data_IF_282835288676
#
_entry.id   IF_282835288676
#
_cell.length_a   1.000
_cell.length_b   1.000
_cell.length_c   1.000
_cell.angle_alpha   90.00
_cell.angle_beta   90.00
_cell.angle_gamma   90.00
#
_symmetry.space_group_name_H-M   'P 1'
#
loop_
_entity.id
_entity.type
_entity.pdbx_description
1 polymer ?
#
# COMPACT_ATOMS: atom_id res chain seq x y z
N UNK A 1 -34.80 -10.32 28.95
CA UNK A 1 -33.63 -11.51 28.82
C UNK A 1 -32.14 -10.95 28.60
N UNK A 2 -32.25 -9.91 28.22
CA UNK A 2 -30.78 -9.76 28.44
C UNK A 2 -30.32 -8.95 28.59
N UNK A 3 -31.26 -8.48 29.83
CA UNK A 3 -30.65 -7.13 31.24
C UNK A 3 -30.36 -8.12 32.01
N UNK A 4 -31.12 -9.32 32.30
CA UNK A 4 -31.07 -10.28 33.50
C UNK A 4 -29.33 -11.42 32.90
N UNK A 5 -28.79 -11.43 31.56
CA UNK A 5 -27.69 -11.64 31.67
C UNK A 5 -26.48 -10.94 31.64
N UNK A 6 -26.95 -9.65 31.32
CA UNK A 6 -26.04 -8.44 31.63
C UNK A 6 -25.69 -8.35 33.03
N UNK A 7 -26.41 -8.29 34.08
CA UNK A 7 -26.35 -8.51 35.47
C UNK A 7 -25.93 -9.47 36.21
N UNK A 8 -25.87 -10.78 35.88
CA UNK A 8 -25.19 -11.63 35.94
C UNK A 8 -23.62 -11.94 35.71
N UNK A 9 -23.03 -11.22 34.68
CA UNK A 9 -21.61 -11.30 34.58
C UNK A 9 -20.90 -10.10 34.84
N UNK A 10 -21.85 -8.77 35.85
CA UNK A 10 -20.99 -7.68 36.31
C UNK A 10 -20.43 -8.29 38.07
N UNK A 11 -21.56 -9.17 38.08
CA UNK A 11 -21.47 -9.39 39.66
C UNK A 11 -20.01 -10.79 39.76
N UNK A 12 -19.07 -11.22 38.58
CA UNK A 12 -17.70 -11.64 39.00
C UNK A 12 -16.57 -11.25 38.94
N UNK A 13 -16.94 -9.42 38.74
CA UNK A 13 -15.53 -8.76 38.80
C UNK A 13 -14.77 -8.10 39.51
N UNK A 14 -16.02 -8.01 41.07
CA UNK A 14 -15.63 -7.37 42.25
C UNK A 14 -15.26 -7.80 43.57
N UNK A 15 -14.58 -7.88 44.06
CA UNK A 15 -14.54 -8.82 45.45
C UNK A 15 -14.90 -7.35 46.14
N UNK A 16 -15.89 -7.66 47.16
CA UNK A 16 -15.83 -6.94 48.50
C UNK A 16 -17.50 -7.11 49.06
N UNK A 17 -17.80 -7.51 50.31
CA UNK A 17 -19.34 -7.37 50.80
C UNK A 17 -19.98 -8.34 50.67
N UNK A 18 -20.87 -9.46 51.53
CA UNK A 18 -21.26 -10.57 51.68
C UNK A 18 -22.76 -9.56 51.71
N UNK A 19 -23.68 -10.42 51.10
CA UNK A 19 -25.34 -9.94 51.60
C UNK A 19 -26.01 -11.10 50.72
N UNK A 20 -26.18 -11.86 52.29
CA UNK A 20 -27.11 -12.90 51.98
C UNK A 20 -28.82 -12.77 50.94
N UNK A 21 -28.75 -13.57 50.57
CA UNK A 21 -29.90 -13.41 49.26
C UNK A 21 -31.23 -14.34 50.11
N UNK A 22 -31.42 -13.49 50.93
CA UNK A 22 -32.47 -14.25 51.50
C UNK A 22 -33.95 -12.53 51.82
N UNK A 23 -33.55 -11.45 51.20
CA UNK A 23 -34.20 -9.90 51.19
C UNK A 23 -34.84 -9.56 50.01
N UNK A 24 -35.52 -10.74 49.13
CA UNK A 24 -35.71 -10.06 47.88
C UNK A 24 -37.15 -10.81 47.52
N UNK A 25 -38.57 -10.65 48.57
CA UNK A 25 -39.77 -10.57 48.38
C UNK A 25 -40.32 -9.19 48.91
N UNK A 26 -41.03 -9.02 47.81
CA UNK A 26 -42.27 -7.62 47.87
C UNK A 26 -42.01 -6.29 48.50
N UNK A 27 -42.31 -5.42 47.50
CA UNK A 27 -42.56 -4.07 48.21
C UNK A 27 -40.66 -2.83 47.63
N UNK A 28 -40.11 -2.91 46.80
CA UNK A 28 -39.97 -1.17 46.62
C UNK A 28 -39.78 -0.92 45.11
N UNK A 29 -40.42 -0.77 44.09
CA UNK A 29 -39.63 -0.51 42.94
C UNK A 29 -39.68 1.02 42.61
N UNK A 30 -40.75 1.32 43.84
CA UNK A 30 -40.31 3.28 43.79
C UNK A 30 -39.32 4.07 44.16
N UNK A 31 -38.64 3.49 45.21
CA UNK A 31 -37.36 3.76 45.57
C UNK A 31 -35.86 3.81 44.80
N UNK A 32 -35.83 2.89 43.54
CA UNK A 32 -34.76 2.70 42.76
C UNK A 32 -35.30 3.45 41.72
N UNK A 33 -36.49 3.91 41.54
CA UNK A 33 -36.97 4.92 40.29
C UNK A 33 -36.34 6.17 41.09
N UNK A 34 -36.59 6.41 42.49
CA UNK A 34 -35.79 7.54 42.91
C UNK A 34 -34.74 8.09 42.91
N UNK A 35 -33.93 6.76 43.14
CA UNK A 35 -32.09 6.70 42.99
C UNK A 35 -32.43 6.97 41.91
N UNK A 36 -32.69 6.35 40.80
CA UNK A 36 -32.34 6.79 39.52
C UNK A 36 -32.17 7.58 38.86
N UNK A 37 -33.36 8.69 39.13
CA UNK A 37 -34.00 9.76 38.87
C UNK A 37 -32.66 11.32 39.83
N UNK A 38 -32.44 10.83 40.56
CA UNK A 38 -31.24 11.42 41.65
C UNK A 38 -30.27 11.48 41.17
N UNK A 39 -30.10 10.36 40.48
CA UNK A 39 -28.73 9.77 40.23
C UNK A 39 -28.15 10.01 38.58
N UNK A 40 -29.16 10.06 37.61
CA UNK A 40 -29.15 10.33 36.55
C UNK A 40 -29.42 12.03 36.83
N UNK A 41 -29.77 12.77 37.67
CA UNK A 41 -29.96 14.20 37.48
C UNK A 41 -28.87 15.06 37.70
N UNK A 42 -27.55 14.53 39.05
CA UNK A 42 -26.27 15.07 39.14
C UNK A 42 -25.33 14.56 38.20
N UNK A 43 -25.46 13.17 37.66
CA UNK A 43 -24.32 12.74 36.45
C UNK A 43 -24.70 13.54 35.05
N UNK A 44 -26.11 14.43 34.98
CA UNK A 44 -26.22 15.36 33.72
C UNK A 44 -26.15 16.61 33.64
N UNK A 45 -26.11 17.21 35.14
CA UNK A 45 -25.01 17.97 35.15
C UNK A 45 -23.57 18.61 35.70
N UNK A 46 -23.00 17.57 36.00
CA UNK A 46 -21.86 17.69 36.84
C UNK A 46 -20.48 16.94 36.16
N UNK A 47 -20.46 16.98 34.70
CA UNK A 47 -19.22 16.14 34.03
C UNK A 47 -19.44 16.66 32.60
N UNK A 48 -19.96 17.59 32.71
CA UNK A 48 -19.67 18.35 30.30
C UNK A 48 -18.45 19.31 30.46
N UNK A 49 -17.89 18.65 31.57
CA UNK A 49 -16.31 19.69 30.87
C UNK A 49 -16.33 19.17 28.91
N UNK A 50 -16.92 20.76 28.69
CA UNK A 50 -16.89 20.93 27.58
C UNK A 50 -15.50 21.68 27.84
N UNK A 51 -14.21 20.46 27.81
CA UNK A 51 -12.99 20.72 27.00
C UNK A 51 -13.62 20.90 25.51
N UNK A 52 -14.07 22.21 25.29
CA UNK A 52 -13.93 22.49 23.48
C UNK A 52 -12.67 22.23 22.77
N UNK A 53 -12.71 20.89 22.25
CA UNK A 53 -11.55 20.54 21.50
C UNK A 53 -11.42 21.66 20.33
N UNK A 54 -10.05 21.72 20.49
CA UNK A 54 -10.09 23.71 19.42
C UNK A 54 -10.62 23.00 18.26
N UNK A 55 -11.71 23.42 17.73
CA UNK A 55 -12.28 23.92 15.88
C UNK A 55 -11.09 23.28 14.91
N UNK A 56 -9.78 23.54 15.30
CA UNK A 56 -8.68 22.84 14.64
C UNK A 56 -8.46 21.63 14.68
N UNK A 57 -9.52 20.71 14.94
CA UNK A 57 -9.39 19.51 14.92
C UNK A 57 -10.42 19.01 13.55
N UNK A 58 -11.50 19.96 13.07
CA UNK A 58 -12.20 19.95 12.62
C UNK A 58 -11.93 20.23 10.90
N UNK A 59 -10.88 21.12 10.69
CA UNK A 59 -10.85 22.00 9.56
C UNK A 59 -9.59 21.10 9.06
N UNK A 60 -9.85 20.10 8.35
CA UNK A 60 -9.73 19.58 7.48
C UNK A 60 -10.50 19.80 6.11
N UNK A 61 -10.01 21.00 5.69
CA UNK A 61 -10.73 21.45 4.29
C UNK A 61 -10.91 20.33 3.07
N UNK A 62 -11.89 20.06 2.89
CA UNK A 62 -12.29 19.01 1.94
C UNK A 62 -11.65 19.28 0.34
N UNK A 63 -10.19 19.77 0.53
CA UNK A 63 -9.56 20.72 -0.47
C UNK A 63 -10.06 19.41 -1.54
N UNK A 64 -10.19 19.88 -2.95
CA UNK A 64 -9.84 19.20 -4.10
C UNK A 64 -8.21 19.54 -4.54
N UNK A 65 -7.62 18.87 -3.20
CA UNK A 65 -6.02 19.47 -3.70
C UNK A 65 -5.61 19.17 -5.17
N UNK A 66 -5.39 19.47 -5.53
CA UNK A 66 -4.37 20.11 -6.93
C UNK A 66 -3.02 20.29 -5.99
N UNK A 67 -2.08 19.25 -6.30
CA UNK A 67 -0.87 19.98 -5.67
C UNK A 67 -0.82 18.81 -4.05
N UNK A 68 -1.19 17.73 -4.08
CA UNK A 68 -0.82 16.17 -3.31
C UNK A 68 0.59 16.12 -2.83
N UNK A 69 1.28 16.92 -3.93
CA UNK A 69 2.99 15.97 -3.82
C UNK A 69 3.59 17.56 -3.93
N UNK A 70 2.89 18.62 -3.92
CA UNK A 70 3.63 20.37 -4.10
C UNK A 70 5.01 19.90 -3.19
N UNK A 71 5.50 20.24 -4.21
CA UNK A 71 6.98 20.45 -4.24
C UNK A 71 8.16 18.84 -3.16
N UNK A 72 7.79 18.16 -3.24
CA UNK A 72 8.27 16.82 -3.47
C UNK A 72 9.08 16.23 -3.83
N UNK A 73 9.92 15.80 -3.66
CA UNK A 73 11.53 14.79 -5.34
C UNK A 73 11.18 13.57 -4.70
N UNK A 74 10.49 12.86 -5.56
CA UNK A 74 10.39 11.46 -5.94
C UNK A 74 11.24 10.87 -7.09
N UNK A 75 12.15 9.44 -6.79
CA UNK A 75 12.74 8.33 -7.18
C UNK A 75 12.11 7.80 -8.05
N UNK A 76 11.90 7.25 -8.94
CA UNK A 76 10.58 5.78 -9.38
C UNK A 76 11.56 4.95 -9.92
N UNK A 77 12.02 3.98 -9.51
CA UNK A 77 12.83 2.92 -10.72
C UNK A 77 12.10 2.29 -11.34
N UNK A 78 11.79 2.00 -12.74
CA UNK A 78 11.25 0.86 -13.90
C UNK A 78 10.46 2.31 -13.91
N UNK A 79 10.77 3.72 -13.94
CA UNK A 79 9.51 4.48 -14.38
C UNK A 79 9.68 5.05 -15.90
N UNK A 80 10.51 4.26 -16.83
CA UNK A 80 10.38 4.16 -18.13
C UNK A 80 9.33 3.74 -18.82
N UNK A 81 8.40 3.20 -18.36
CA UNK A 81 6.93 2.63 -19.06
C UNK A 81 6.16 2.21 -17.71
N UNK A 82 4.73 1.62 -18.26
CA UNK A 82 3.91 0.85 -17.23
C UNK A 82 3.14 1.85 -16.10
N UNK A 83 3.32 1.12 -14.81
CA UNK A 83 3.04 1.78 -13.95
C UNK A 83 3.97 2.69 -13.03
N UNK A 84 5.03 2.48 -13.47
CA UNK A 84 5.72 3.67 -12.54
C UNK A 84 6.02 5.22 -13.92
N UNK A 85 6.16 4.83 -15.41
CA UNK A 85 5.86 6.23 -15.73
C UNK A 85 4.02 6.57 -15.89
N UNK A 86 3.31 5.55 -15.40
CA UNK A 86 2.13 6.64 -14.82
C UNK A 86 1.59 7.25 -13.32
N UNK A 87 2.99 6.67 -13.02
CA UNK A 87 3.05 7.06 -11.20
C UNK A 87 4.07 8.01 -11.54
N UNK A 88 5.24 8.32 -12.22
CA UNK A 88 5.61 9.49 -12.71
C UNK A 88 5.03 11.05 -13.29
N UNK A 89 4.22 10.13 -13.97
CA UNK A 89 3.00 11.73 -14.76
C UNK A 89 2.04 12.32 -13.50
N UNK A 90 1.16 11.03 -12.72
CA UNK A 90 0.51 11.23 -11.75
C UNK A 90 1.29 12.20 -10.64
N UNK A 91 2.49 11.70 -10.34
CA UNK A 91 3.49 12.47 -9.04
C UNK A 91 3.96 14.42 -9.96
N UNK A 92 3.78 14.17 -11.24
CA UNK A 92 4.50 15.56 -11.43
C UNK A 92 2.64 16.61 -11.81
N UNK A 93 1.82 15.87 -11.96
CA UNK A 93 0.58 16.41 -12.11
C UNK A 93 0.00 16.95 -10.18
N UNK A 94 0.72 15.75 -10.06
CA UNK A 94 0.36 16.84 -8.38
C UNK A 94 1.48 17.29 -7.42
N UNK A 95 2.04 18.14 -8.88
CA UNK A 95 3.41 19.36 -8.09
C UNK A 95 4.83 18.45 -7.50
N UNK A 96 5.13 17.57 -8.04
CA UNK A 96 6.18 16.99 -7.49
C UNK A 96 7.15 17.18 -8.72
N UNK A 97 8.51 16.52 -8.73
CA UNK A 97 9.94 16.64 -9.45
C UNK A 97 9.96 15.16 -9.18
N UNK A 98 10.17 14.38 -10.27
CA UNK A 98 10.53 13.11 -10.38
C UNK A 98 11.57 12.83 -10.87
N UNK A 99 12.39 12.22 -10.39
CA UNK A 99 13.81 11.05 -11.47
C UNK A 99 13.21 10.09 -11.68
N UNK A 100 13.33 9.68 -12.86
CA UNK A 100 12.67 8.43 -13.50
C UNK A 100 14.42 7.55 -13.33
N UNK A 101 14.24 6.56 -12.82
CA UNK A 101 15.51 5.17 -13.30
C UNK A 101 15.12 4.40 -13.62
N UNK A 102 15.78 3.96 -14.58
CA UNK A 102 15.25 2.94 -15.78
C UNK A 102 16.83 2.41 -16.56
N UNK A 103 16.76 0.87 -16.61
CA UNK A 103 17.89 0.39 -17.56
C UNK A 103 17.24 0.97 -18.63
N UNK A 104 16.31 0.59 -19.38
CA UNK A 104 16.29 1.20 -20.98
C UNK A 104 16.49 2.81 -20.87
N UNK A 105 17.79 3.10 -21.43
CA UNK A 105 18.50 4.64 -21.69
C UNK A 105 17.30 5.22 -22.80
N UNK A 106 17.10 4.92 -23.82
CA UNK A 106 16.39 5.64 -24.81
C UNK A 106 14.84 5.64 -24.39
N UNK A 107 14.50 4.41 -24.07
CA UNK A 107 13.14 4.66 -23.57
C UNK A 107 13.18 5.80 -22.29
N UNK A 108 13.37 5.71 -21.60
CA UNK A 108 13.78 7.19 -19.99
C UNK A 108 13.86 7.67 -20.39
N UNK A 109 14.59 8.68 -21.26
CA UNK A 109 15.27 9.59 -21.59
C UNK A 109 13.76 10.07 -22.41
N UNK A 110 13.61 9.83 -23.30
CA UNK A 110 12.30 9.82 -24.16
C UNK A 110 11.04 10.29 -23.34
N UNK A 111 10.69 9.10 -22.15
CA UNK A 111 9.83 9.60 -21.00
C UNK A 111 9.99 10.86 -20.59
N UNK A 112 11.49 10.95 -19.92
CA UNK A 112 11.59 12.44 -19.33
C UNK A 112 11.22 13.42 -20.25
N UNK A 113 11.75 13.20 -21.02
CA UNK A 113 11.20 14.74 -22.45
C UNK A 113 9.70 14.90 -22.47
N UNK A 114 8.69 13.29 -22.47
CA UNK A 114 7.23 13.20 -22.43
C UNK A 114 6.68 14.47 -21.17
N UNK A 115 7.07 13.99 -20.22
CA UNK A 115 6.66 14.45 -18.88
C UNK A 115 7.20 15.73 -18.66
N UNK A 116 7.85 16.08 -19.27
CA UNK A 116 8.49 17.81 -19.61
C UNK A 116 9.33 18.04 -18.36
N UNK A 117 9.39 18.95 -17.86
CA UNK A 117 10.60 19.98 -17.12
C UNK A 117 10.97 19.35 -15.51
N UNK A 118 9.77 18.90 -15.41
CA UNK A 118 9.57 18.27 -13.61
C UNK A 118 9.81 16.53 -13.92
N UNK A 119 10.24 15.78 -14.76
CA UNK A 119 11.28 14.92 -15.08
C UNK A 119 12.39 14.71 -15.30
N UNK A 120 13.56 14.37 -14.91
CA UNK A 120 14.48 13.99 -15.35
C UNK A 120 15.12 12.28 -15.17
N UNK A 121 16.13 12.06 -16.29
CA UNK A 121 16.27 10.79 -16.23
C UNK A 121 17.79 10.41 -15.96
N UNK A 122 17.98 9.48 -14.91
CA UNK A 122 19.31 8.28 -14.88
C UNK A 122 18.94 6.99 -15.65
N UNK A 123 20.56 6.54 -16.07
CA UNK A 123 20.49 5.05 -15.73
C UNK A 123 20.90 4.14 -14.95
N UNK A 124 19.82 3.00 -14.11
CA UNK A 124 19.86 2.32 -12.98
C UNK A 124 19.23 0.91 -13.46
N UNK A 125 20.48 0.27 -14.07
CA UNK A 125 19.97 -1.30 -13.52
C UNK A 125 19.90 -1.45 -11.93
N UNK A 126 18.86 -1.82 -10.91
CA UNK A 126 18.61 -2.18 -9.63
C UNK A 126 19.14 -3.47 -9.43
N UNK A 127 19.92 -4.38 -10.21
CA UNK A 127 20.43 -5.43 -9.56
C UNK A 127 21.68 -5.02 -9.33
N UNK A 128 22.62 -3.74 -9.75
CA UNK A 128 23.16 -3.04 -9.56
C UNK A 128 23.43 -2.47 -8.37
N UNK A 129 24.02 -2.79 -7.25
CA UNK A 129 23.97 -1.79 -6.25
C UNK A 129 24.29 -0.85 -5.83
N UNK A 130 25.79 -0.60 -6.71
CA UNK A 130 25.98 1.37 -7.44
C UNK A 130 25.02 1.97 -7.75
N UNK A 131 24.48 1.68 -9.07
CA UNK A 131 23.75 2.30 -9.86
C UNK A 131 22.60 2.82 -9.34
N UNK A 132 22.27 1.90 -8.21
CA UNK A 132 20.77 2.45 -6.90
C UNK A 132 21.63 3.50 -5.84
N UNK A 133 22.46 3.29 -5.71
CA UNK A 133 23.18 4.63 -4.79
C UNK A 133 23.06 5.57 -5.82
N UNK A 134 23.93 5.47 -6.58
CA UNK A 134 24.23 6.67 -7.52
C UNK A 134 22.98 7.35 -8.20
N UNK A 135 21.60 6.62 -8.65
CA UNK A 135 20.12 7.70 -8.25
C UNK A 135 20.02 8.46 -7.17
N UNK A 136 19.82 7.75 -6.09
CA UNK A 136 19.71 8.42 -5.11
C UNK A 136 20.98 9.46 -4.93
N UNK A 137 22.25 9.74 -5.13
CA UNK A 137 22.97 10.73 -4.80
C UNK A 137 22.88 11.65 -6.07
N UNK A 138 22.55 11.49 -7.17
CA UNK A 138 21.99 12.27 -8.50
C UNK A 138 20.76 12.89 -7.85
N UNK A 139 20.19 12.17 -7.11
CA UNK A 139 19.04 12.87 -7.06
C UNK A 139 19.06 14.40 -5.99
N UNK A 140 19.93 13.84 -4.82
CA UNK A 140 20.43 14.71 -3.94
C UNK A 140 21.11 15.79 -4.42
N UNK A 141 21.93 15.58 -5.11
CA UNK A 141 22.51 16.15 -5.99
C UNK A 141 21.94 17.79 -6.48
N UNK A 142 20.81 16.96 -7.27
CA UNK A 142 20.01 17.95 -8.12
C UNK A 142 19.30 18.40 -7.51
N UNK A 143 18.48 18.11 -5.91
CA UNK A 143 17.02 18.58 -5.67
C UNK A 143 17.02 18.98 -4.08
N UNK A 144 18.67 18.56 -3.39
CA UNK A 144 18.92 18.34 -2.34
C UNK A 144 18.37 17.79 -1.40
N UNK A 145 17.12 16.97 -1.53
CA UNK A 145 16.18 16.19 -0.83
C UNK A 145 15.73 14.93 -1.82
N UNK A 146 15.15 13.86 -1.19
CA UNK A 146 14.79 12.84 -1.45
C UNK A 146 13.24 12.34 -0.92
N UNK A 147 12.13 12.61 -0.96
CA UNK A 147 10.91 12.41 -0.18
C UNK A 147 10.18 11.68 -0.44
N UNK A 148 9.94 11.10 -1.36
CA UNK A 148 9.46 9.63 -2.12
C UNK A 148 10.56 9.01 -2.49
N UNK A 149 11.28 7.20 -2.08
CA UNK A 149 11.18 6.67 -2.54
C UNK A 149 10.64 5.27 -3.19
N UNK A 150 10.26 5.24 -5.03
CA UNK A 150 9.24 4.33 -5.34
C UNK A 150 10.02 3.06 -5.87
N UNK A 151 10.40 1.84 -5.40
CA UNK A 151 10.51 1.12 -5.72
C UNK A 151 9.61 0.15 -6.45
N UNK A 152 9.45 0.62 -7.87
CA UNK A 152 8.40 -0.21 -8.52
C UNK A 152 9.23 -1.36 -9.81
N UNK A 153 10.63 -1.30 -10.21
CA UNK A 153 11.43 -1.95 -11.33
C UNK A 153 11.18 -3.36 -10.73
N UNK A 154 10.76 -4.45 -11.85
CA UNK A 154 10.17 -5.70 -11.39
C UNK A 154 10.82 -6.24 -12.75
N UNK A 155 10.83 -7.10 -13.23
CA UNK A 155 10.69 -8.64 -14.24
C UNK A 155 9.94 -9.77 -13.45
N UNK A 156 8.70 -10.50 -14.96
CA UNK A 156 7.98 -11.40 -15.13
C UNK A 156 9.06 -12.70 -14.74
N UNK A 157 8.04 -13.68 -14.61
CA UNK A 157 8.71 -14.74 -14.53
C UNK A 157 8.84 -16.40 -15.06
N UNK A 158 9.57 -16.44 -16.05
CA UNK A 158 9.56 -17.46 -17.10
C UNK A 158 9.82 -18.96 -16.53
N UNK A 159 9.50 -19.52 -15.56
CA UNK A 159 9.43 -20.60 -15.07
C UNK A 159 8.74 -21.84 -15.61
N UNK A 160 9.03 -22.59 -15.62
CA UNK A 160 8.36 -23.97 -15.46
C UNK A 160 7.03 -24.05 -14.54
N UNK A 161 5.55 -24.70 -14.54
CA UNK A 161 4.31 -24.75 -13.87
C UNK A 161 4.54 -25.64 -12.48
N UNK A 162 5.73 -26.57 -13.12
CA UNK A 162 5.74 -27.60 -11.46
C UNK A 162 7.40 -27.04 -11.17
N UNK A 163 6.71 -27.10 -9.52
CA UNK A 163 7.78 -26.82 -8.91
C UNK A 163 9.42 -28.00 -8.80
N UNK A 164 9.45 -28.71 -9.29
CA UNK A 164 9.87 -30.00 -9.52
C UNK A 164 11.03 -29.75 -10.67
N UNK A 165 10.80 -28.64 -11.87
CA UNK A 165 11.43 -28.56 -13.07
C UNK A 165 11.88 -26.81 -12.76
N UNK A 166 12.07 -26.50 -11.88
CA UNK A 166 12.78 -24.92 -11.24
C UNK A 166 14.36 -24.58 -11.32
N UNK A 167 14.12 -23.89 -12.23
CA UNK A 167 15.76 -23.60 -12.29
C UNK A 167 16.47 -22.56 -11.42
N UNK A 168 17.17 -22.60 -10.58
CA UNK A 168 17.49 -21.93 -8.95
C UNK A 168 18.17 -20.61 -9.81
N UNK A 169 18.93 -20.92 -11.12
CA UNK A 169 19.52 -19.96 -11.45
C UNK A 169 18.18 -18.35 -12.26
N UNK A 170 16.99 -19.35 -12.51
CA UNK A 170 16.07 -18.13 -12.77
C UNK A 170 15.87 -17.32 -11.52
N UNK A 171 15.37 -18.73 -10.73
CA UNK A 171 14.75 -17.80 -9.44
C UNK A 171 15.74 -16.92 -8.64
N UNK A 172 17.27 -17.38 -8.63
CA UNK A 172 18.15 -16.17 -8.04
C UNK A 172 18.07 -15.23 -9.01
N UNK A 173 17.98 -15.06 -10.40
CA UNK A 173 17.70 -13.66 -11.18
C UNK A 173 16.54 -12.78 -10.94
N UNK A 174 15.30 -13.89 -10.73
CA UNK A 174 14.07 -13.03 -10.28
C UNK A 174 14.38 -12.50 -8.91
N UNK A 175 14.66 -13.21 -7.89
CA UNK A 175 15.02 -12.34 -6.46
C UNK A 175 16.35 -11.25 -6.41
N UNK A 176 17.13 -11.49 -7.42
CA UNK A 176 17.85 -9.76 -7.53
C UNK A 176 17.76 -8.94 -8.13
N UNK A 177 16.52 -8.72 -9.11
CA UNK A 177 15.68 -7.72 -9.59
C UNK A 177 14.65 -7.76 -8.52
N UNK A 178 13.81 -8.37 -8.27
CA UNK A 178 12.49 -8.56 -7.48
C UNK A 178 12.61 -7.49 -5.89
N UNK A 179 12.92 -8.43 -5.40
CA UNK A 179 13.59 -8.27 -3.84
C UNK A 179 14.92 -7.75 -3.54
N UNK A 180 16.15 -8.30 -4.13
CA UNK A 180 17.44 -7.53 -3.49
C UNK A 180 17.37 -6.39 -4.37
N UNK A 181 17.14 -5.73 -5.40
CA UNK A 181 16.54 -4.58 -5.99
C UNK A 181 16.12 -3.75 -5.25
N UNK A 182 14.83 -4.16 -4.48
CA UNK A 182 13.92 -3.34 -3.95
C UNK A 182 14.52 -2.92 -2.42
N UNK A 183 15.59 -3.72 -1.64
CA UNK A 183 16.29 -3.63 -0.71
C UNK A 183 17.39 -2.35 -0.96
N UNK A 184 17.69 -2.80 -2.04
CA UNK A 184 19.01 -1.43 -2.41
C UNK A 184 18.40 -0.37 -2.67
N UNK A 185 17.00 -0.22 -3.44
CA UNK A 185 16.58 1.34 -3.14
C UNK A 185 15.87 1.64 -1.52
N UNK A 186 15.56 0.73 -1.41
CA UNK A 186 15.27 0.89 0.49
C UNK A 186 16.23 1.67 1.01
N UNK A 187 17.41 0.91 1.12
CA UNK A 187 18.80 0.91 1.62
C UNK A 187 19.37 2.05 1.68
N UNK A 188 19.12 2.55 0.33
CA UNK A 188 19.87 4.44 -0.32
C UNK A 188 19.40 4.77 -0.21
N UNK A 189 17.70 4.77 -0.06
CA UNK A 189 16.90 6.15 0.02
C UNK A 189 17.27 6.58 1.81
N UNK A 190 17.15 5.21 3.06
CA UNK A 190 17.23 5.47 4.24
C UNK A 190 18.51 6.60 4.75
N UNK A 191 19.79 6.28 4.14
CA UNK A 191 20.58 6.69 4.22
C UNK A 191 20.30 8.38 4.26
N UNK A 192 19.57 8.88 3.52
CA UNK A 192 19.70 10.19 3.04
C UNK A 192 17.83 10.58 3.58
N UNK A 193 17.03 10.04 3.94
CA UNK A 193 15.97 10.48 4.35
C UNK A 193 16.08 9.41 5.48
N UNK A 194 17.06 8.83 6.83
CA UNK A 194 17.35 9.07 8.30
C UNK A 194 17.45 10.25 8.75
N UNK A 195 18.81 10.94 8.33
CA UNK A 195 18.70 12.23 9.22
C UNK A 195 18.21 12.99 8.64
N UNK A 196 17.08 13.13 7.59
CA UNK A 196 16.55 14.29 7.53
C UNK A 196 14.43 14.04 8.26
N UNK A 197 14.63 12.76 8.86
CA UNK A 197 13.82 12.08 9.88
C UNK A 197 12.22 12.14 8.96
N UNK A 198 12.29 12.00 7.72
CA UNK A 198 11.19 12.30 7.12
C UNK A 198 11.32 11.38 5.58
N UNK A 199 10.36 11.16 5.13
CA UNK A 199 10.30 10.57 4.05
C UNK A 199 9.03 9.48 3.85
N UNK A 200 8.95 8.87 2.45
CA UNK A 200 7.59 8.10 1.93
C UNK A 200 8.29 7.31 1.12
N UNK A 201 8.38 5.69 1.44
CA UNK A 201 8.96 4.37 0.62
C UNK A 201 8.12 3.76 0.04
N UNK A 202 7.73 3.88 -1.08
CA UNK A 202 6.64 2.64 -1.59
C UNK A 202 7.27 1.55 -2.36
N UNK A 203 6.80 0.67 -2.32
CA UNK A 203 7.35 -0.85 -2.87
C UNK A 203 5.72 -1.29 -3.85
N UNK A 204 6.51 -1.73 -5.51
CA UNK A 204 5.27 -2.51 -6.24
C UNK A 204 5.27 -4.39 -5.90
N UNK A 205 4.65 -4.46 -5.04
CA UNK A 205 4.04 -5.50 -4.74
C UNK A 205 2.89 -6.41 -5.76
N UNK A 206 2.23 -6.99 -5.34
CA UNK A 206 0.99 -8.16 -6.43
C UNK A 206 0.42 -8.90 -5.77
N UNK A 207 -0.68 -9.01 -6.41
CA UNK A 207 -1.79 -10.02 -5.28
C UNK A 207 -1.52 -11.31 -5.39
N UNK A 208 -0.09 -11.49 -6.78
CA UNK A 208 0.39 -13.11 -6.60
C UNK A 208 1.22 -13.20 -5.55
N UNK A 209 1.41 -12.28 -4.74
CA UNK A 209 2.22 -12.40 -3.19
C UNK A 209 1.35 -12.61 -2.34
N UNK A 210 0.24 -12.68 -2.63
CA UNK A 210 -0.80 -12.67 -1.06
C UNK A 210 -1.81 -13.74 -1.49
N UNK A 211 -2.16 -14.03 -2.71
CA UNK A 211 -2.56 -15.63 -2.67
C UNK A 211 -1.68 -17.21 -3.41
N UNK A 212 -0.69 -16.62 -4.36
CA UNK A 212 -0.62 -17.43 -4.25
C UNK A 212 -0.66 -17.96 -5.97
N UNK A 213 -0.85 -18.92 -6.45
CA UNK A 213 -0.98 -19.82 -7.72
C UNK A 213 -1.87 -19.09 -8.73
N UNK A 214 -1.68 -17.55 -8.56
CA UNK A 214 -2.14 -17.50 -9.68
C UNK A 214 -0.99 -17.01 -10.84
N UNK A 215 0.19 -16.86 -10.44
CA UNK A 215 1.36 -16.93 -11.69
C UNK A 215 2.65 -17.90 -10.57
N UNK A 216 3.45 -18.09 -11.85
CA UNK A 216 4.77 -18.73 -11.64
C UNK A 216 5.35 -18.82 -9.83
N UNK A 217 5.51 -19.61 -9.47
CA UNK A 217 6.31 -19.88 -8.03
C UNK A 217 7.16 -18.73 -7.62
N UNK A 218 8.06 -18.65 -8.20
CA UNK A 218 9.32 -17.90 -8.37
C UNK A 218 8.74 -15.99 -8.16
N UNK A 219 7.98 -15.84 -9.00
CA UNK A 219 7.10 -14.53 -9.13
C UNK A 219 6.38 -14.42 -7.66
N UNK A 220 5.36 -15.43 -7.42
CA UNK A 220 4.68 -15.11 -6.60
C UNK A 220 5.63 -15.19 -4.95
N UNK A 221 6.56 -15.88 -4.71
CA UNK A 221 7.52 -15.94 -3.74
C UNK A 221 8.29 -14.33 -3.51
N UNK A 222 8.73 -13.99 -4.95
CA UNK A 222 9.31 -12.33 -5.36
C UNK A 222 8.37 -11.62 -4.08
N UNK A 223 7.25 -11.35 -5.05
CA UNK A 223 6.06 -10.35 -4.67
C UNK A 223 5.86 -10.70 -2.82
N UNK A 224 5.73 -11.90 -2.56
CA UNK A 224 5.56 -12.50 -0.99
C UNK A 224 6.55 -11.79 -0.23
N UNK A 225 7.94 -11.45 -0.96
CA UNK A 225 9.17 -10.90 -0.06
C UNK A 225 9.04 -9.64 0.02
N UNK A 226 8.63 -9.17 -0.80
CA UNK A 226 8.29 -7.49 -1.42
C UNK A 226 7.13 -6.85 0.23
N UNK A 227 5.56 -7.77 0.23
CA UNK A 227 5.20 -7.68 1.07
C UNK A 227 5.87 -8.16 2.44
N UNK A 228 6.62 -8.52 3.12
CA UNK A 228 7.53 -9.16 4.08
C UNK A 228 8.33 -8.06 4.88
N UNK A 229 8.82 -7.72 3.42
CA UNK A 229 10.44 -6.43 3.81
C UNK A 229 9.38 -5.28 4.34
N UNK A 230 8.18 -4.64 3.36
CA UNK A 230 7.46 -3.72 3.74
C UNK A 230 7.44 -3.53 5.66
N UNK A 231 6.07 -5.23 5.82
CA UNK A 231 5.84 -5.53 7.33
C UNK A 231 6.82 -4.98 8.48
N UNK A 232 8.39 -5.80 7.97
CA UNK A 232 9.34 -6.02 8.43
C UNK A 232 10.05 -4.71 9.30
N UNK A 233 10.32 -4.04 8.26
CA UNK A 233 10.82 -2.70 8.20
C UNK A 233 9.66 -1.48 8.73
N UNK A 234 8.71 -1.12 8.76
CA UNK A 234 8.02 -0.23 9.10
C UNK A 234 8.32 0.03 10.38
N UNK A 235 8.18 -1.18 11.78
CA UNK A 235 8.65 -1.45 12.94
C UNK A 235 9.96 0.24 13.39
N UNK A 236 10.92 -0.32 12.73
CA UNK A 236 12.21 0.31 12.56
C UNK A 236 12.29 2.03 12.03
N UNK A 237 11.26 2.21 10.61
CA UNK A 237 11.56 3.57 9.91
C UNK A 237 10.39 4.31 10.56
N UNK A 238 9.23 3.48 11.10
CA UNK A 238 8.66 4.64 12.26
C UNK A 238 9.28 5.68 13.42
N UNK A 239 10.34 5.02 14.11
CA UNK A 239 10.99 5.90 14.89
C UNK A 239 11.68 7.07 13.93
N UNK A 240 12.12 7.01 12.65
CA UNK A 240 12.52 8.06 12.28
C UNK A 240 11.58 9.30 11.62
N UNK A 241 10.50 8.59 11.44
CA UNK A 241 9.30 9.48 10.83
C UNK A 241 8.94 9.24 9.04
N UNK A 242 9.90 7.92 8.94
CA UNK A 242 9.81 7.64 7.80
C UNK A 242 8.53 6.70 7.48
N UNK A 243 7.72 6.66 6.12
CA UNK A 243 6.46 5.49 6.04
C UNK A 243 7.46 4.56 5.31
N UNK A 244 6.54 3.70 5.09
CA UNK A 244 6.89 2.26 3.97
C UNK A 244 5.56 1.55 3.51
N UNK A 245 5.57 1.47 2.73
CA UNK A 245 3.97 0.98 2.45
C UNK A 245 4.20 0.19 0.88
N UNK A 246 3.41 -0.77 0.42
CA UNK A 246 3.58 -1.70 -0.91
C UNK A 246 2.10 -1.57 -1.59
N UNK A 247 1.61 -0.97 -2.68
CA UNK A 247 0.93 -1.52 -3.74
C UNK A 247 1.08 -2.64 -4.13
N UNK A 248 -0.54 -3.63 -4.28
CA UNK A 248 -0.60 -5.13 -4.93
C UNK A 248 -1.62 -4.84 -5.92
N UNK A 249 -0.96 -4.48 -7.17
CA UNK A 249 -2.19 -4.64 -7.77
C UNK A 249 -2.58 -5.64 -8.33
N UNK A 250 -3.49 -6.01 -8.64
CA UNK A 250 -4.21 -7.32 -9.61
C UNK A 250 -3.37 -6.92 -11.45
N UNK A 251 -3.75 -7.81 -12.23
CA UNK A 251 -3.57 -7.76 -13.61
C UNK A 251 -3.82 -6.28 -14.37
N UNK A 252 -2.61 -6.15 -14.67
CA UNK A 252 -2.79 -4.52 -15.39
C UNK A 252 -2.48 -4.43 -16.89
N UNK A 253 -2.99 -3.91 -17.80
CA UNK A 253 -2.61 -4.57 -19.41
C UNK A 253 -0.88 -3.13 -19.46
N UNK A 254 0.07 -3.33 -19.31
CA UNK A 254 1.66 -2.77 -19.47
C UNK A 254 1.98 -3.22 -19.99
N UNK A 255 2.98 -3.36 -20.57
CA UNK A 255 4.23 -3.99 -21.51
C UNK A 255 4.88 -5.11 -20.66
N UNK A 256 4.85 -4.86 -19.45
CA UNK A 256 5.42 -6.08 -18.44
C UNK A 256 4.42 -7.40 -18.64
N UNK A 257 3.13 -6.72 -18.74
CA UNK A 257 2.29 -7.90 -18.67
C UNK A 257 1.60 -8.93 -19.83
N UNK A 258 1.87 -7.67 -21.13
CA UNK A 258 1.60 -7.99 -22.30
C UNK A 258 2.82 -8.94 -22.57
N UNK A 259 3.91 -8.44 -22.59
CA UNK A 259 5.26 -9.32 -22.74
C UNK A 259 5.20 -10.86 -22.25
N UNK A 260 4.94 -10.79 -20.94
CA UNK A 260 4.52 -11.95 -20.52
C UNK A 260 3.50 -13.07 -21.07
N UNK A 261 2.12 -12.52 -21.20
CA UNK A 261 1.09 -12.94 -21.76
C UNK A 261 1.66 -13.23 -23.18
N UNK A 262 2.32 -12.53 -24.22
CA UNK A 262 2.68 -12.99 -25.50
C UNK A 262 3.86 -14.36 -25.72
N UNK A 263 4.30 -14.72 -24.50
CA UNK A 263 4.99 -15.57 -24.43
C UNK A 263 4.15 -17.16 -23.98
N UNK A 264 3.13 -16.66 -23.62
CA UNK A 264 2.56 -17.98 -22.97
C UNK A 264 1.23 -18.45 -24.26
N UNK A 265 1.16 -16.94 -24.82
CA UNK A 265 -0.13 -17.02 -26.01
C UNK A 265 0.55 -16.74 -27.00
N UNK A 266 1.24 -17.09 -28.15
CA UNK A 266 2.11 -15.92 -29.07
C UNK A 266 1.41 -16.21 -30.16
N UNK A 267 -0.21 -16.58 -30.53
CA UNK A 267 -1.08 -16.33 -31.36
C UNK A 267 -1.90 -15.27 -31.11
N UNK A 268 -1.33 -14.58 -30.23
CA UNK A 268 -2.93 -13.61 -29.77
C UNK A 268 -1.84 -12.44 -30.02
N UNK A 269 -2.78 -11.69 -30.55
CA UNK A 269 -2.70 -9.60 -30.47
C UNK A 269 -2.72 -8.91 -29.16
N UNK A 270 -1.87 -7.99 -29.35
CA UNK A 270 -1.57 -6.94 -28.07
C UNK A 270 -3.27 -6.71 -27.73
N UNK A 271 -3.84 -5.91 -28.42
CA UNK A 271 -5.49 -5.90 -28.47
C UNK A 271 -6.32 -6.81 -27.44
N UNK A 272 -6.59 -8.14 -27.97
CA UNK A 272 -6.72 -9.60 -27.50
C UNK A 272 -5.89 -9.68 -25.96
N UNK A 273 -4.95 -9.78 -26.10
CA UNK A 273 -4.00 -9.98 -24.69
C UNK A 273 -4.38 -8.83 -23.73
N UNK A 274 -5.10 -7.23 -23.87
CA UNK A 274 -5.43 -6.45 -23.02
C UNK A 274 -6.86 -6.51 -22.89
N UNK A 275 -8.02 -6.95 -23.68
CA UNK A 275 -8.92 -7.69 -23.35
C UNK A 275 -8.60 -8.44 -22.32
N UNK A 276 -7.80 -9.67 -22.58
CA UNK A 276 -7.94 -11.01 -21.53
C UNK A 276 -7.98 -10.92 -20.27
N UNK A 277 -6.47 -9.48 -20.05
CA UNK A 277 -6.14 -9.28 -19.05
C UNK A 277 -7.68 -8.24 -18.49
N UNK A 278 -8.10 -7.33 -19.13
CA UNK A 278 -9.43 -6.58 -18.38
C UNK A 278 -10.84 -7.80 -18.09
N UNK A 279 -10.85 -9.10 -18.66
CA UNK A 279 -11.81 -10.58 -18.43
C UNK A 279 -11.23 -11.03 -17.02
N UNK A 280 -9.87 -11.10 -16.93
CA UNK A 280 -9.93 -11.37 -15.53
C UNK A 280 -10.93 -10.16 -14.14
N UNK A 281 -10.98 -9.52 -14.19
CA UNK A 281 -11.20 -8.47 -13.58
C UNK A 281 -12.92 -9.02 -13.34
N UNK A 282 -12.67 -8.97 -11.49
CA UNK A 282 -14.24 -9.43 -10.64
C UNK A 282 -15.40 -7.95 -10.60
N UNK A 283 -14.67 -6.91 -10.74
CA UNK A 283 -15.42 -5.34 -10.77
C UNK A 283 -16.02 -5.13 -11.37
N UNK A 284 -17.40 -5.60 -12.41
CA UNK A 284 -18.14 -5.40 -12.88
C UNK A 284 -17.86 -4.54 -14.52
N UNK A 285 -18.27 -3.45 -14.94
CA UNK A 285 -17.59 -2.79 -16.16
C UNK A 285 -16.55 -2.21 -15.86
N UNK A 286 -15.77 -1.86 -14.57
CA UNK A 286 -14.09 -1.25 -14.73
C UNK A 286 -13.86 -1.94 -15.07
N UNK A 287 -12.40 -1.22 -15.38
CA UNK A 287 -10.70 -2.08 -15.47
C UNK A 287 -9.91 -1.39 -15.13
N UNK A 288 -9.13 -1.93 -14.74
CA UNK A 288 -7.92 -1.52 -13.76
C UNK A 288 -6.42 -1.00 -14.71
N UNK A 289 -6.43 0.32 -14.55
CA UNK A 289 -5.36 1.04 -15.74
C UNK A 289 -4.50 1.02 -14.92
N UNK A 290 -3.68 1.09 -15.75
CA UNK A 290 -1.70 1.71 -14.77
C UNK A 290 -1.79 2.72 -13.79
N UNK A 291 -3.33 4.04 -14.43
CA UNK A 291 -3.47 5.04 -13.85
C UNK A 291 -3.94 4.96 -11.88
N UNK A 292 -4.58 4.06 -12.39
CA UNK A 292 -5.56 3.51 -10.81
C UNK A 292 -4.49 3.15 -10.24
N UNK A 293 -3.52 2.34 -9.76
CA UNK A 293 -2.22 2.08 -9.42
C UNK A 293 -1.06 3.42 -8.96
N UNK A 294 -1.06 4.61 -9.80
CA UNK A 294 -0.71 5.50 -9.52
C UNK A 294 -1.73 6.49 -8.92
N UNK A 295 -3.02 6.43 -8.74
CA UNK A 295 -3.26 6.87 -7.97
C UNK A 295 -3.15 6.56 -6.18
N UNK A 296 -3.28 4.96 -6.56
CA UNK A 296 -2.89 4.75 -4.99
C UNK A 296 -1.79 4.86 -4.45
N UNK A 297 -0.49 5.13 -5.43
CA UNK A 297 1.20 5.90 -4.86
C UNK A 297 1.14 7.65 -4.44
N UNK A 298 0.44 8.13 -5.36
CA UNK A 298 0.18 9.51 -5.04
C UNK A 298 -0.35 9.62 -3.64
N UNK A 299 -1.69 8.68 -3.07
CA UNK A 299 -2.06 8.97 -1.75
C UNK A 299 -1.26 8.12 -0.70
N UNK A 300 -0.58 7.02 -1.04
CA UNK A 300 0.37 6.69 -0.26
C UNK A 300 1.78 7.46 0.05
N UNK A 301 2.22 8.14 -1.05
CA UNK A 301 3.18 9.55 -0.81
C UNK A 301 2.50 10.36 -0.31
N UNK A 302 1.53 10.94 -0.33
CA UNK A 302 1.26 12.43 0.38
C UNK A 302 0.98 12.31 1.87
N UNK A 303 0.82 13.49 1.86
CA UNK A 303 0.29 13.63 3.57
C UNK A 303 -1.21 12.96 3.70
N UNK A 304 -1.52 12.71 3.29
CA UNK A 304 -2.93 12.12 3.30
C UNK A 304 -2.82 10.52 4.52
N UNK A 305 -1.91 10.28 3.61
CA UNK A 305 -1.54 8.80 4.18
C UNK A 305 -0.44 9.11 5.31
N UNK A 306 -0.12 10.23 5.77
CA UNK A 306 0.77 10.22 7.24
C UNK A 306 0.52 9.39 8.54
N UNK A 307 -0.55 8.57 8.85
CA UNK A 307 -0.70 7.55 9.44
C UNK A 307 -0.74 6.22 8.64
N UNK A 308 -0.24 6.20 8.09
CA UNK A 308 0.00 5.05 7.50
C UNK A 308 1.21 4.64 7.39
N UNK A 309 1.74 3.07 7.45
CA UNK A 309 2.98 2.86 7.26
C UNK A 309 2.53 0.90 7.62
N UNK A 310 3.99 0.26 7.06
CA UNK A 310 3.31 -1.33 6.41
C UNK A 310 2.36 -1.89 6.26
N UNK A 311 1.61 -0.94 5.42
CA UNK A 311 0.62 -1.25 4.71
C UNK A 311 0.55 -1.78 3.30
N UNK A 312 0.10 -3.07 3.23
CA UNK A 312 -0.08 -3.43 1.70
C UNK A 312 -1.33 -3.03 1.34
N UNK A 313 -1.28 -1.91 0.39
CA UNK A 313 -2.55 -1.56 -0.30
C UNK A 313 -3.03 -2.52 -1.71
N UNK A 314 -4.20 -3.31 -1.78
CA UNK A 314 -4.41 -3.93 -2.55
C UNK A 314 -5.36 -3.03 -3.70
N UNK A 315 -5.23 -2.77 -4.69
CA UNK A 315 -5.87 -2.47 -6.12
C UNK A 315 -6.14 -3.40 -7.53
N UNK A 316 -7.25 -4.45 -6.63
CA UNK A 316 -7.34 -5.07 -7.68
C UNK A 316 -8.79 -5.82 -7.92
N UNK A 317 -9.96 -4.73 -7.67
CA UNK A 317 -11.62 -4.33 -7.73
C UNK A 317 -12.21 -5.50 -6.85
N UNK A 318 -11.34 -5.60 -5.86
CA UNK A 318 -12.07 -7.12 -4.71
C UNK A 318 -11.61 -8.35 -4.77
N UNK A 319 -11.08 -8.46 -6.23
CA UNK A 319 -10.35 -10.19 -6.62
C UNK A 319 -10.04 -10.82 -5.53
N UNK A 320 -9.18 -10.40 -4.25
CA UNK A 320 -8.52 -11.30 -3.58
C UNK A 320 -9.27 -11.25 -2.15
N UNK A 321 -10.58 -10.55 -1.80
CA UNK A 321 -11.28 -10.15 -0.72
C UNK A 321 -12.44 -11.78 -1.17
N UNK A 322 -12.95 -12.10 -1.71
CA UNK A 322 -13.99 -13.34 -2.16
C UNK A 322 -13.45 -14.47 -2.87
N UNK A 323 -13.76 -15.74 -2.43
CA UNK A 323 -13.82 -16.52 -3.56
C UNK A 323 -15.69 -17.10 -3.62
N UNK A 324 -16.13 -16.76 -4.79
CA UNK A 324 -17.47 -17.23 -5.62
C UNK A 324 -17.07 -19.11 -5.06
N UNK A 325 -18.49 -19.80 -4.55
CA UNK A 325 -18.63 -21.17 -4.61
C UNK A 325 -19.36 -21.00 -5.88
N UNK A 326 -18.53 -22.67 -6.67
CA UNK A 326 -19.42 -22.85 -7.66
C UNK A 326 -20.51 -23.92 -7.27
N UNK A 327 -21.45 -23.78 -7.29
CA UNK A 327 -22.56 -24.67 -6.89
C UNK A 327 -22.89 -25.39 -8.36
N UNK A 328 -23.10 -26.29 -8.37
CA UNK A 328 -23.34 -27.12 -10.07
C UNK A 328 -24.29 -26.53 -10.07
N UNK A 329 -24.13 -26.40 -11.64
CA UNK A 329 -25.87 -25.73 -12.37
C UNK A 329 -26.24 -27.28 -12.83
N UNK A 330 -27.66 -26.88 -11.94
CA UNK A 330 -29.05 -27.50 -12.30
C UNK A 330 -29.34 -28.23 -13.32
#
# INVERSE_FOLDING_TARGET
MVLTWLLKNIAHHIPTFPVSLSILKEHNISLIESMLRIGFRNIINGFICRASLPQSFYNRELSTQTGRLKGKIALITGAASGIGKAAAAKFISNGAKVVIADIQHQLGQATANELGPNATFIPCDVTKESDVSDAVDFTISKHKRLDVMYNNAGVPCYTPPSIVDLDLAVFDRVMGINVRGVLAGIKHALRVMIPSRTGSILCTASVTGMMGGLSQHTYSVSKSAVIGIVKSMAAELCQYGIRINCISPFAVPTPFALDELSQIYPQIDAEQLVKMIHSFGVLGKATLEPGDVADAAVYLASDDAKYVSGHNLVVDGGFTSFKRLELPKS
#
